data_IF_164504510064
#
_entry.id   IF_164504510064
#
_cell.length_a   1.000
_cell.length_b   1.000
_cell.length_c   1.000
_cell.angle_alpha   90.00
_cell.angle_beta   90.00
_cell.angle_gamma   90.00
#
_symmetry.space_group_name_H-M   'P 1'
#
loop_
_entity.id
_entity.type
_entity.pdbx_description
1 polymer ?
#
# COMPACT_ATOMS: atom_id res chain seq x y z
N UNK A 1 -62.22 -62.11 22.39
CA UNK A 1 -63.47 -61.27 23.24
C UNK A 1 -64.10 -61.80 24.45
N UNK A 2 -63.81 -61.54 25.73
CA UNK A 2 -64.49 -62.03 26.63
C UNK A 2 -64.19 -61.37 28.01
N UNK A 3 -63.44 -60.04 27.49
CA UNK A 3 -63.01 -58.94 28.52
C UNK A 3 -65.16 -58.02 28.96
N UNK A 4 -66.23 -58.27 27.75
CA UNK A 4 -66.94 -57.11 28.62
C UNK A 4 -68.01 -57.92 29.96
N UNK A 5 -68.30 -59.08 29.55
CA UNK A 5 -68.84 -59.80 30.35
C UNK A 5 -68.37 -60.00 32.39
N UNK A 6 -66.71 -59.84 32.45
CA UNK A 6 -66.32 -59.87 33.12
C UNK A 6 -66.27 -58.32 34.26
N UNK A 7 -66.21 -57.33 33.32
CA UNK A 7 -66.06 -56.06 33.54
C UNK A 7 -68.23 -55.88 34.30
N UNK A 8 -69.09 -56.28 33.69
CA UNK A 8 -70.31 -56.35 33.94
C UNK A 8 -70.34 -56.82 35.28
N UNK A 9 -70.28 -57.87 35.63
CA UNK A 9 -70.53 -58.54 36.90
C UNK A 9 -69.53 -58.18 38.11
N UNK A 10 -68.22 -57.27 37.78
CA UNK A 10 -68.15 -56.58 38.71
C UNK A 10 -68.52 -55.52 39.14
N UNK A 11 -68.95 -54.66 38.59
CA UNK A 11 -69.66 -53.20 37.84
C UNK A 11 -71.16 -53.62 38.99
N UNK A 12 -71.62 -54.87 38.21
CA UNK A 12 -72.97 -55.44 39.05
C UNK A 12 -72.73 -55.32 40.44
N UNK A 13 -71.64 -56.04 40.77
CA UNK A 13 -71.56 -56.19 42.36
C UNK A 13 -70.88 -54.99 43.44
N UNK A 14 -70.50 -54.13 42.44
CA UNK A 14 -70.51 -52.87 42.93
C UNK A 14 -71.33 -52.55 43.48
N UNK A 15 -72.13 -52.07 42.65
CA UNK A 15 -73.60 -51.21 42.86
C UNK A 15 -74.69 -51.37 43.48
N UNK A 16 -74.21 -53.09 43.74
CA UNK A 16 -75.63 -53.52 44.68
C UNK A 16 -74.55 -53.39 46.07
N UNK A 17 -73.68 -52.50 46.52
CA UNK A 17 -72.71 -52.57 47.71
C UNK A 17 -73.05 -50.97 48.59
N UNK A 18 -74.50 -51.29 48.76
CA UNK A 18 -75.12 -49.67 49.66
C UNK A 18 -75.60 -50.18 50.48
N UNK A 19 -74.40 -50.33 51.68
CA UNK A 19 -74.59 -50.59 53.44
C UNK A 19 -73.75 -49.78 53.90
N UNK A 20 -74.66 -49.07 54.84
CA UNK A 20 -73.81 -47.94 55.43
C UNK A 20 -73.22 -49.04 57.13
N UNK A 21 -71.99 -49.81 56.58
CA UNK A 21 -71.42 -50.40 57.62
C UNK A 21 -70.08 -49.41 58.06
N UNK A 22 -69.38 -49.61 59.39
CA UNK A 22 -68.61 -48.09 59.73
C UNK A 22 -67.14 -49.44 59.79
N UNK A 23 -66.57 -49.14 58.08
CA UNK A 23 -65.01 -49.51 58.12
C UNK A 23 -63.91 -48.15 58.71
N UNK A 24 -64.31 -47.78 60.20
CA UNK A 24 -63.54 -46.97 60.71
C UNK A 24 -62.47 -47.49 61.33
N UNK A 25 -61.23 -47.73 60.62
CA UNK A 25 -60.02 -47.67 61.03
C UNK A 25 -59.49 -49.12 60.43
N UNK A 26 -59.81 -49.28 59.09
CA UNK A 26 -59.05 -50.17 58.34
C UNK A 26 -58.69 -49.36 57.24
N UNK A 27 -57.01 -49.63 56.59
CA UNK A 27 -56.19 -49.05 55.62
C UNK A 27 -56.86 -49.37 54.33
N UNK A 28 -57.51 -49.80 53.45
CA UNK A 28 -58.24 -49.95 52.89
C UNK A 28 -59.31 -50.31 52.92
N UNK A 29 -60.77 -49.54 52.61
CA UNK A 29 -61.73 -49.80 52.65
C UNK A 29 -62.48 -50.62 51.09
N UNK A 30 -61.87 -51.25 50.34
CA UNK A 30 -62.02 -51.94 49.48
C UNK A 30 -61.05 -53.64 50.08
N UNK A 31 -60.77 -53.73 51.10
CA UNK A 31 -60.20 -54.94 51.50
C UNK A 31 -61.19 -55.14 52.48
N UNK A 32 -62.08 -53.89 53.37
CA UNK A 32 -62.77 -54.41 54.49
C UNK A 32 -64.43 -54.88 53.48
N UNK A 33 -64.75 -54.30 52.93
CA UNK A 33 -65.84 -54.80 52.08
C UNK A 33 -65.51 -55.93 51.43
N UNK A 34 -63.96 -56.95 51.20
CA UNK A 34 -64.21 -57.81 50.41
C UNK A 34 -64.52 -58.63 51.71
N UNK A 35 -63.66 -58.61 52.80
CA UNK A 35 -63.78 -59.08 54.08
C UNK A 35 -65.20 -59.34 54.44
N UNK A 36 -66.15 -57.98 54.41
CA UNK A 36 -67.14 -58.66 55.02
C UNK A 36 -68.08 -59.25 53.77
N UNK A 37 -68.13 -58.99 52.51
CA UNK A 37 -69.10 -59.87 51.41
C UNK A 37 -68.55 -60.94 51.68
N UNK A 38 -67.36 -61.66 52.05
CA UNK A 38 -66.99 -63.00 52.05
C UNK A 38 -67.46 -64.15 53.22
N UNK A 39 -68.17 -62.72 54.22
CA UNK A 39 -68.60 -64.14 55.14
C UNK A 39 -67.02 -64.39 56.15
N UNK A 40 -66.05 -64.31 56.48
CA UNK A 40 -64.99 -64.90 56.47
C UNK A 40 -64.67 -64.66 58.20
N UNK A 41 -65.61 -65.76 58.73
CA UNK A 41 -65.42 -65.68 60.19
C UNK A 41 -63.85 -66.58 60.85
N UNK A 42 -63.37 -65.23 61.04
CA UNK A 42 -61.41 -65.47 61.58
C UNK A 42 -61.09 -66.77 62.45
N UNK A 43 -61.20 -68.17 61.66
CA UNK A 43 -60.55 -69.35 62.18
C UNK A 43 -59.96 -70.09 60.84
N UNK A 44 -59.34 -69.30 59.76
CA UNK A 44 -58.66 -69.88 58.35
C UNK A 44 -57.57 -68.83 58.73
N UNK A 45 -56.45 -69.49 59.26
CA UNK A 45 -55.20 -68.48 59.90
C UNK A 45 -55.03 -68.84 58.40
N UNK A 46 -54.62 -69.55 57.23
CA UNK A 46 -54.08 -69.80 55.49
C UNK A 46 -54.71 -68.40 55.17
N UNK A 47 -56.01 -68.53 55.73
CA UNK A 47 -56.50 -66.82 54.44
C UNK A 47 -56.06 -65.73 54.96
N UNK A 48 -56.03 -65.74 56.25
CA UNK A 48 -55.62 -64.46 56.96
C UNK A 48 -54.05 -63.68 56.48
N UNK A 49 -52.97 -65.10 56.42
CA UNK A 49 -52.01 -64.63 56.12
C UNK A 49 -51.66 -64.52 54.58
N UNK A 50 -52.84 -64.90 53.44
CA UNK A 50 -52.86 -64.58 52.29
C UNK A 50 -53.33 -63.09 52.38
N UNK A 51 -54.47 -62.90 52.97
CA UNK A 51 -54.71 -61.22 53.03
C UNK A 51 -53.58 -60.19 53.24
N UNK A 52 -52.82 -60.46 54.53
CA UNK A 52 -51.90 -59.92 54.45
C UNK A 52 -50.36 -59.91 53.43
N UNK A 53 -50.51 -61.04 53.42
CA UNK A 53 -49.60 -60.78 51.92
C UNK A 53 -50.52 -59.97 50.38
N UNK A 54 -51.24 -60.03 50.40
CA UNK A 54 -52.22 -59.34 49.66
C UNK A 54 -52.07 -57.66 49.53
N UNK A 55 -52.15 -57.06 51.25
CA UNK A 55 -52.08 -55.65 51.82
C UNK A 55 -50.47 -55.49 51.93
N UNK A 56 -49.50 -56.34 51.77
CA UNK A 56 -48.50 -55.76 51.65
C UNK A 56 -48.01 -55.99 50.20
N UNK A 57 -48.37 -56.88 49.51
CA UNK A 57 -48.36 -56.17 47.91
C UNK A 57 -49.29 -54.84 47.74
N UNK A 58 -50.23 -54.34 47.75
CA UNK A 58 -51.17 -53.46 47.36
C UNK A 58 -50.19 -52.38 48.02
N UNK A 59 -49.28 -52.40 49.25
CA UNK A 59 -48.91 -51.49 50.24
C UNK A 59 -47.59 -50.88 49.25
N UNK A 60 -47.00 -52.54 48.39
CA UNK A 60 -45.43 -51.94 47.51
C UNK A 60 -45.87 -51.46 46.21
N UNK A 61 -47.14 -51.46 45.82
CA UNK A 61 -47.43 -51.30 44.45
C UNK A 61 -47.96 -49.56 44.56
N UNK A 62 -48.58 -49.34 46.02
CA UNK A 62 -49.15 -47.82 46.02
C UNK A 62 -47.43 -47.04 46.51
N UNK A 63 -46.57 -47.37 46.89
CA UNK A 63 -45.25 -47.16 46.89
C UNK A 63 -44.38 -46.95 45.66
N UNK A 64 -44.59 -47.60 44.66
CA UNK A 64 -44.05 -47.72 43.53
C UNK A 64 -44.83 -46.93 42.58
N UNK A 65 -46.15 -46.57 42.81
CA UNK A 65 -47.26 -45.28 41.63
C UNK A 65 -46.71 -44.12 42.22
N UNK A 66 -46.12 -44.01 43.72
CA UNK A 66 -45.59 -42.34 44.06
C UNK A 66 -44.09 -42.57 43.92
N UNK A 67 -43.57 -43.21 43.65
CA UNK A 67 -42.16 -42.90 43.42
C UNK A 67 -41.87 -42.63 41.75
N UNK A 68 -42.91 -43.59 41.18
CA UNK A 68 -42.87 -43.38 39.81
C UNK A 68 -43.78 -42.06 39.51
N UNK A 69 -44.63 -42.07 40.16
CA UNK A 69 -45.25 -40.18 40.08
C UNK A 69 -44.10 -39.09 39.95
N UNK A 70 -43.58 -39.47 40.95
CA UNK A 70 -41.93 -38.45 41.37
C UNK A 70 -41.38 -38.10 40.28
N UNK A 71 -40.70 -39.51 39.86
CA UNK A 71 -40.04 -39.51 38.94
C UNK A 71 -40.20 -38.71 37.87
N UNK A 72 -41.86 -38.89 37.32
CA UNK A 72 -42.42 -38.45 36.00
C UNK A 72 -42.61 -37.04 36.75
N UNK A 73 -42.71 -36.16 37.72
CA UNK A 73 -42.50 -35.13 38.16
C UNK A 73 -41.19 -33.91 37.70
N UNK A 74 -40.05 -34.84 37.91
CA UNK A 74 -38.70 -34.63 37.62
C UNK A 74 -38.54 -34.57 36.58
N UNK A 75 -38.84 -35.75 35.62
CA UNK A 75 -38.54 -35.83 34.04
C UNK A 75 -39.28 -34.40 33.60
N UNK A 76 -40.68 -34.48 33.94
CA UNK A 76 -41.40 -33.08 32.99
C UNK A 76 -40.55 -31.75 33.30
N UNK A 77 -40.25 -31.51 34.79
CA UNK A 77 -39.44 -30.31 34.78
C UNK A 77 -38.26 -30.06 34.07
N UNK A 78 -37.26 -31.08 34.02
CA UNK A 78 -36.66 -31.38 33.27
C UNK A 78 -36.11 -30.68 31.61
N UNK A 79 -37.44 -31.88 30.80
CA UNK A 79 -37.72 -31.33 29.68
C UNK A 79 -38.23 -29.77 29.88
N UNK A 80 -39.23 -29.09 30.62
CA UNK A 80 -39.25 -27.56 30.33
C UNK A 80 -37.98 -26.73 30.64
N UNK A 81 -37.00 -27.65 31.43
CA UNK A 81 -35.82 -26.64 31.69
C UNK A 81 -34.97 -26.57 29.83
N UNK A 82 -34.99 -27.78 29.99
CA UNK A 82 -34.15 -28.08 28.27
C UNK A 82 -35.18 -27.29 26.91
N UNK A 83 -36.51 -27.10 27.23
CA UNK A 83 -37.27 -26.41 26.20
C UNK A 83 -36.48 -24.56 26.72
N UNK A 84 -36.44 -24.40 27.84
CA UNK A 84 -36.37 -22.57 27.81
C UNK A 84 -34.54 -22.50 27.42
N UNK A 85 -34.10 -23.44 27.67
CA UNK A 85 -32.40 -23.01 27.21
C UNK A 85 -32.10 -23.24 25.62
N UNK A 86 -33.57 -24.06 25.05
CA UNK A 86 -33.42 -23.97 23.27
C UNK A 86 -33.72 -23.03 22.91
N UNK A 87 -35.09 -22.10 23.63
CA UNK A 87 -35.69 -21.35 23.28
C UNK A 87 -34.48 -19.93 23.56
N UNK A 88 -33.97 -19.70 24.39
CA UNK A 88 -32.47 -18.85 24.80
C UNK A 88 -31.89 -18.99 23.39
N UNK A 89 -31.37 -20.23 23.03
CA UNK A 89 -30.29 -20.36 22.53
C UNK A 89 -30.77 -19.92 20.58
N UNK A 90 -31.57 -20.08 20.65
CA UNK A 90 -32.83 -19.67 19.17
C UNK A 90 -32.75 -18.22 19.28
N UNK A 91 -32.74 -17.48 20.19
CA UNK A 91 -33.24 -16.16 20.55
C UNK A 91 -31.74 -15.71 20.65
N UNK A 92 -31.02 -15.95 20.67
CA UNK A 92 -29.03 -15.38 20.37
C UNK A 92 -28.88 -15.89 19.24
N UNK A 93 -29.25 -17.32 18.52
CA UNK A 93 -28.68 -17.40 16.95
C UNK A 93 -29.40 -16.57 16.10
N UNK A 94 -30.58 -15.55 16.39
CA UNK A 94 -31.42 -15.10 15.73
C UNK A 94 -31.19 -13.71 15.85
N UNK A 95 -30.38 -13.67 16.71
CA UNK A 95 -29.71 -12.00 17.62
C UNK A 95 -28.18 -11.89 16.77
N UNK A 96 -27.77 -12.87 16.41
CA UNK A 96 -26.59 -13.20 15.99
C UNK A 96 -26.41 -13.11 14.48
N UNK A 97 -27.66 -13.89 13.38
CA UNK A 97 -27.60 -13.88 12.09
C UNK A 97 -27.69 -12.22 11.92
N UNK A 98 -29.03 -11.69 12.42
CA UNK A 98 -29.45 -10.08 12.36
C UNK A 98 -28.05 -9.18 12.62
N UNK A 99 -27.42 -9.34 13.46
CA UNK A 99 -25.87 -8.68 13.44
C UNK A 99 -25.18 -9.06 12.32
N UNK A 100 -24.94 -10.31 11.95
CA UNK A 100 -23.88 -10.30 10.47
C UNK A 100 -24.51 -10.01 9.36
N UNK A 101 -26.09 -10.38 9.34
CA UNK A 101 -26.51 -9.48 8.09
C UNK A 101 -26.55 -7.95 8.11
N UNK A 102 -26.44 -6.90 9.27
CA UNK A 102 -26.38 -5.28 9.24
C UNK A 102 -24.44 -4.91 9.11
N UNK A 103 -24.09 -5.79 9.31
CA UNK A 103 -22.79 -6.23 9.05
C UNK A 103 -22.30 -6.27 7.84
N UNK A 104 -22.79 -7.08 6.86
CA UNK A 104 -22.37 -7.77 5.36
C UNK A 104 -23.25 -6.34 4.70
N UNK A 105 -24.46 -5.86 4.92
CA UNK A 105 -25.11 -4.61 4.59
C UNK A 105 -23.86 -3.55 4.41
N UNK A 106 -23.52 -2.79 5.73
CA UNK A 106 -22.28 -1.98 6.13
C UNK A 106 -21.29 -2.28 5.49
N UNK A 107 -20.87 -3.63 5.24
CA UNK A 107 -19.87 -3.63 4.14
C UNK A 107 -19.60 -3.28 2.76
N UNK A 108 -21.44 -3.61 2.39
CA UNK A 108 -21.76 -3.80 1.00
C UNK A 108 -21.80 -1.92 0.78
N UNK A 109 -22.26 -1.35 1.39
CA UNK A 109 -22.54 0.06 1.29
C UNK A 109 -21.01 0.49 1.09
N UNK A 110 -19.79 0.58 2.38
CA UNK A 110 -18.54 0.82 2.30
C UNK A 110 -17.92 0.47 1.14
N UNK A 111 -17.83 -0.70 0.45
CA UNK A 111 -17.08 -1.29 -0.81
C UNK A 111 -17.83 -0.70 -1.89
N UNK A 112 -19.33 -0.74 -2.43
CA UNK A 112 -19.98 0.35 -2.99
C UNK A 112 -19.52 1.77 -3.18
N UNK A 113 -19.84 2.00 -2.13
CA UNK A 113 -18.87 4.20 -1.64
C UNK A 113 -17.53 3.92 -2.36
N UNK A 114 -16.52 3.28 -2.44
CA UNK A 114 -15.59 3.25 -2.56
C UNK A 114 -14.90 2.95 -4.20
N UNK A 115 -15.75 2.30 -5.00
CA UNK A 115 -15.63 1.26 -6.21
C UNK A 115 -16.23 2.79 -6.86
N UNK A 116 -17.38 3.41 -6.49
CA UNK A 116 -18.06 4.79 -7.26
C UNK A 116 -16.57 5.55 -7.33
N UNK A 117 -16.04 5.98 -6.21
CA UNK A 117 -15.28 7.20 -5.68
C UNK A 117 -13.92 6.89 -6.90
N UNK A 118 -13.63 5.22 -7.11
CA UNK A 118 -12.88 4.82 -7.98
C UNK A 118 -12.97 5.29 -9.33
N UNK A 119 -14.32 4.85 -9.66
CA UNK A 119 -14.75 4.92 -11.11
C UNK A 119 -14.63 6.45 -11.22
N UNK A 120 -15.24 7.59 -10.74
CA UNK A 120 -15.13 9.03 -10.72
C UNK A 120 -13.62 9.53 -11.26
N UNK A 121 -12.32 8.95 -10.26
CA UNK A 121 -11.18 9.39 -10.45
C UNK A 121 -10.52 8.73 -11.42
N UNK A 122 -11.23 7.52 -12.12
CA UNK A 122 -10.70 6.82 -13.41
C UNK A 122 -11.03 7.51 -14.62
N UNK A 123 -12.55 7.99 -14.63
CA UNK A 123 -12.81 8.92 -15.47
C UNK A 123 -12.56 10.25 -15.71
N UNK A 124 -12.17 10.84 -14.73
CA UNK A 124 -11.06 12.01 -14.37
C UNK A 124 -9.85 12.35 -15.38
N UNK A 125 -9.30 11.07 -14.48
CA UNK A 125 -7.85 10.51 -15.51
C UNK A 125 -8.23 10.48 -17.10
N UNK A 126 -8.47 9.82 -17.24
CA UNK A 126 -9.23 9.18 -18.43
C UNK A 126 -9.36 10.56 -19.48
N UNK A 127 -10.06 12.00 -19.04
CA UNK A 127 -10.37 13.04 -19.52
C UNK A 127 -8.83 13.73 -19.74
N UNK A 128 -8.24 13.99 -18.75
CA UNK A 128 -6.61 14.33 -19.06
C UNK A 128 -5.62 13.82 -20.13
N UNK A 129 -6.01 12.54 -20.32
CA UNK A 129 -5.09 11.86 -20.67
C UNK A 129 -5.03 12.57 -22.00
N UNK A 130 -5.86 12.70 -22.75
CA UNK A 130 -5.81 13.29 -24.46
C UNK A 130 -5.30 14.87 -24.35
N UNK A 131 -5.82 15.93 -23.53
CA UNK A 131 -4.54 16.73 -23.32
C UNK A 131 -3.46 17.00 -23.05
N UNK A 132 -2.77 15.57 -22.26
CA UNK A 132 -0.85 16.06 -22.35
C UNK A 132 -0.78 14.99 -23.29
N UNK A 133 -1.70 14.36 -24.12
CA UNK A 133 -0.85 13.78 -25.78
C UNK A 133 -0.73 15.07 -26.77
N UNK A 134 -1.72 15.69 -26.97
CA UNK A 134 -1.47 17.59 -27.24
C UNK A 134 0.10 18.38 -27.08
N UNK A 135 -0.26 18.12 -25.83
CA UNK A 135 1.03 19.22 -25.49
C UNK A 135 2.25 18.14 -25.77
N UNK A 136 2.34 17.13 -25.58
CA UNK A 136 3.49 16.07 -26.08
C UNK A 136 3.80 16.33 -27.68
N UNK A 137 2.81 16.24 -28.36
CA UNK A 137 3.16 16.60 -29.74
C UNK A 137 3.27 18.20 -29.86
N UNK A 138 2.66 18.76 -29.35
CA UNK A 138 3.42 20.92 -29.56
C UNK A 138 4.92 20.77 -28.94
N UNK A 139 4.60 20.05 -27.99
CA UNK A 139 6.69 19.86 -27.58
C UNK A 139 7.49 19.52 -28.52
N UNK A 140 7.33 18.46 -29.20
CA UNK A 140 7.96 17.79 -30.06
C UNK A 140 7.55 18.68 -31.85
N UNK A 141 7.02 19.05 -31.77
CA UNK A 141 6.89 20.08 -33.33
C UNK A 141 7.54 21.26 -33.28
N UNK A 142 7.15 22.14 -31.91
CA UNK A 142 8.35 22.97 -30.99
C UNK A 142 9.96 22.87 -31.06
N UNK A 143 10.49 21.77 -30.30
CA UNK A 143 11.57 21.33 -30.59
C UNK A 143 11.93 20.56 -32.08
N UNK A 144 11.46 20.45 -33.19
CA UNK A 144 11.87 20.25 -34.25
C UNK A 144 11.72 21.98 -35.05
N UNK A 145 10.78 22.96 -35.29
CA UNK A 145 10.77 23.93 -35.56
C UNK A 145 12.57 24.64 -34.73
N UNK A 146 12.56 24.93 -33.19
CA UNK A 146 13.90 24.90 -32.82
C UNK A 146 15.06 24.58 -33.56
N UNK A 147 15.05 23.35 -33.97
CA UNK A 147 16.37 22.56 -34.17
C UNK A 147 16.59 23.29 -35.67
N UNK A 148 15.29 23.38 -36.58
CA UNK A 148 15.04 23.74 -38.59
C UNK A 148 16.16 25.56 -38.38
N UNK A 149 15.30 26.11 -37.53
CA UNK A 149 15.83 27.53 -37.11
C UNK A 149 17.52 27.51 -36.63
N UNK A 150 17.53 26.60 -35.94
CA UNK A 150 19.08 26.80 -35.18
C UNK A 150 20.08 26.34 -36.45
N UNK A 151 19.77 24.83 -37.06
CA UNK A 151 20.45 24.53 -38.31
C UNK A 151 20.25 25.75 -39.53
N UNK A 152 19.23 26.65 -39.62
CA UNK A 152 19.44 28.35 -40.45
C UNK A 152 20.57 28.95 -40.13
N UNK A 153 20.86 29.40 -38.95
CA UNK A 153 21.58 30.34 -38.23
C UNK A 153 22.86 29.67 -38.16
N UNK A 154 23.28 28.63 -38.22
CA UNK A 154 24.88 27.69 -38.61
C UNK A 154 25.00 27.76 -39.50
N UNK A 155 24.29 28.11 -40.71
CA UNK A 155 24.59 27.62 -42.16
C UNK A 155 25.22 29.20 -42.06
N UNK A 156 24.22 30.27 -42.38
CA UNK A 156 24.11 31.46 -42.55
C UNK A 156 25.71 32.21 -41.54
N UNK A 157 25.50 31.51 -40.27
CA UNK A 157 27.01 32.25 -39.55
C UNK A 157 28.07 31.40 -40.27
N UNK A 158 28.10 29.94 -40.69
CA UNK A 158 29.76 29.35 -41.35
C UNK A 158 29.51 29.83 -43.16
N UNK A 159 28.19 30.16 -43.66
CA UNK A 159 28.62 31.21 -44.49
C UNK A 159 29.14 32.71 -44.63
N UNK A 160 28.60 33.50 -43.65
CA UNK A 160 29.61 34.67 -42.83
C UNK A 160 30.89 34.66 -42.94
N UNK A 161 31.16 33.60 -42.32
CA UNK A 161 32.39 33.05 -41.66
C UNK A 161 33.56 32.84 -42.95
N UNK A 162 33.29 32.18 -43.78
CA UNK A 162 33.49 32.10 -45.01
C UNK A 162 34.20 33.64 -45.59
N UNK A 163 33.18 34.03 -45.91
CA UNK A 163 33.15 35.43 -46.49
C UNK A 163 33.97 36.31 -46.30
N UNK A 164 33.93 36.72 -44.83
CA UNK A 164 34.76 37.43 -43.75
C UNK A 164 36.05 37.18 -44.25
N UNK A 165 36.14 35.78 -43.85
CA UNK A 165 37.77 34.81 -44.50
C UNK A 165 38.30 35.42 -45.59
N UNK A 166 37.89 35.68 -46.62
CA UNK A 166 38.02 35.56 -48.11
C UNK A 166 38.01 36.78 -48.11
N UNK A 167 37.75 37.90 -47.67
CA UNK A 167 37.50 39.72 -47.77
C UNK A 167 38.85 39.78 -46.94
N UNK A 168 39.22 39.35 -45.92
CA UNK A 168 40.62 39.49 -45.11
C UNK A 168 41.90 38.90 -45.71
N UNK A 169 41.73 37.79 -46.32
CA UNK A 169 42.92 37.36 -46.94
C UNK A 169 42.88 38.51 -48.30
N UNK A 170 41.91 38.66 -49.10
CA UNK A 170 42.15 39.86 -50.11
C UNK A 170 42.50 41.13 -49.70
N UNK A 171 41.89 41.86 -48.66
CA UNK A 171 42.50 42.99 -48.01
C UNK A 171 43.98 43.17 -47.70
N UNK A 172 44.43 41.57 -47.15
CA UNK A 172 45.94 41.64 -46.69
C UNK A 172 46.36 41.51 -47.85
N UNK A 173 46.62 40.51 -48.92
CA UNK A 173 47.31 40.60 -50.19
C UNK A 173 47.64 42.01 -50.69
N UNK A 174 46.35 43.05 -50.71
CA UNK A 174 45.90 44.34 -51.30
C UNK A 174 47.17 44.92 -50.78
N UNK A 175 47.41 45.25 -49.61
CA UNK A 175 47.76 45.73 -48.64
C UNK A 175 49.59 45.43 -48.33
N UNK A 176 49.74 43.87 -48.63
CA UNK A 176 51.33 43.69 -49.30
C UNK A 176 51.69 43.91 -50.91
N UNK A 177 50.83 43.74 -51.16
CA UNK A 177 51.61 44.19 -52.53
C UNK A 177 51.57 45.61 -52.87
N UNK A 178 50.97 46.07 -51.86
CA UNK A 178 51.16 48.36 -51.83
C UNK A 178 52.22 48.26 -50.59
N UNK A 179 52.50 47.33 -49.93
CA UNK A 179 53.77 47.76 -49.30
C UNK A 179 54.89 47.18 -49.81
N UNK A 180 55.01 46.50 -50.52
CA UNK A 180 55.55 45.67 -51.64
C UNK A 180 56.65 46.63 -52.46
N UNK A 181 55.71 47.37 -53.16
CA UNK A 181 55.63 48.17 -53.80
C UNK A 181 56.51 49.28 -53.36
N UNK A 182 56.08 49.70 -52.49
CA UNK A 182 56.60 50.97 -51.48
C UNK A 182 57.73 51.02 -50.94
N UNK A 183 58.44 49.55 -50.81
CA UNK A 183 59.40 48.68 -50.58
C UNK A 183 60.73 49.05 -51.43
N UNK A 184 59.99 48.64 -52.59
CA UNK A 184 60.72 48.62 -53.89
C UNK A 184 61.12 50.25 -54.29
N UNK A 185 60.11 50.84 -53.72
CA UNK A 185 60.78 52.67 -54.61
C UNK A 185 61.42 53.62 -53.45
N UNK A 186 61.37 52.40 -52.27
CA UNK A 186 62.42 53.32 -51.27
C UNK A 186 63.43 52.68 -51.25
N UNK A 187 63.58 51.37 -51.51
CA UNK A 187 64.85 50.41 -52.24
C UNK A 187 66.19 51.23 -53.07
N UNK A 188 65.73 52.11 -53.75
CA UNK A 188 65.74 52.71 -55.17
C UNK A 188 66.07 54.10 -54.72
N UNK A 189 65.87 54.96 -53.70
CA UNK A 189 66.26 56.11 -53.45
C UNK A 189 67.73 56.16 -52.85
N UNK A 190 68.84 56.69 -53.28
CA UNK A 190 70.23 56.93 -52.83
C UNK A 190 70.41 56.88 -51.29
N UNK A 191 69.65 57.36 -50.40
CA UNK A 191 70.13 57.83 -48.81
C UNK A 191 69.14 57.11 -48.23
N UNK A 192 68.50 56.69 -47.87
CA UNK A 192 67.29 56.06 -47.29
C UNK A 192 67.33 54.60 -46.58
N UNK A 193 68.23 54.43 -45.56
CA UNK A 193 69.31 52.94 -45.08
C UNK A 193 68.93 53.19 -43.25
N UNK A 194 68.58 54.20 -43.09
CA UNK A 194 68.19 54.01 -41.34
C UNK A 194 66.66 53.91 -40.83
N UNK A 195 65.44 54.77 -40.96
CA UNK A 195 64.29 54.59 -40.63
C UNK A 195 63.37 53.68 -41.53
N UNK A 196 63.68 53.35 -42.13
CA UNK A 196 62.56 52.30 -43.34
C UNK A 196 62.39 50.84 -42.65
N UNK A 197 63.68 50.60 -41.70
CA UNK A 197 63.67 49.54 -40.83
C UNK A 197 62.45 48.85 -40.15
N UNK A 198 62.31 49.95 -39.10
CA UNK A 198 60.94 50.64 -38.48
C UNK A 198 60.17 50.48 -38.33
N UNK A 199 59.26 50.99 -39.51
CA UNK A 199 58.40 51.55 -39.92
C UNK A 199 57.69 49.52 -40.30
N UNK A 200 58.74 48.97 -41.24
CA UNK A 200 58.85 47.56 -41.72
C UNK A 200 58.23 46.88 -40.67
N UNK A 201 59.03 46.68 -39.64
CA UNK A 201 59.16 45.85 -38.45
C UNK A 201 57.82 45.81 -37.96
N UNK A 202 57.35 47.08 -37.39
CA UNK A 202 56.01 47.66 -37.15
C UNK A 202 54.99 46.67 -37.62
N UNK A 203 55.24 46.83 -39.48
CA UNK A 203 53.87 46.21 -39.89
C UNK A 203 54.01 44.93 -39.85
N UNK A 204 55.39 44.39 -39.60
CA UNK A 204 55.37 42.79 -40.00
C UNK A 204 55.16 42.03 -38.74
N UNK A 205 55.42 43.11 -37.43
CA UNK A 205 54.68 42.26 -36.20
C UNK A 205 53.42 42.53 -36.66
N UNK A 206 52.56 43.19 -36.55
CA UNK A 206 51.35 43.72 -36.58
C UNK A 206 50.62 42.17 -37.18
N UNK A 207 50.90 42.25 -38.09
CA UNK A 207 50.74 41.12 -39.20
C UNK A 207 51.15 39.78 -38.52
N UNK A 208 51.92 39.31 -38.03
CA UNK A 208 52.14 37.78 -37.33
C UNK A 208 50.95 38.26 -35.91
N UNK A 209 50.93 39.16 -35.43
CA UNK A 209 49.66 38.91 -34.52
C UNK A 209 48.37 38.69 -35.26
N UNK A 210 48.14 39.28 -36.04
CA UNK A 210 46.87 38.85 -36.49
C UNK A 210 46.58 37.71 -36.91
N UNK A 211 47.43 36.91 -37.36
CA UNK A 211 48.14 35.55 -38.18
C UNK A 211 47.65 34.91 -36.80
N UNK A 212 48.17 35.05 -35.72
CA UNK A 212 48.25 34.47 -34.35
C UNK A 212 46.38 34.47 -33.79
N UNK A 213 46.01 35.75 -33.93
CA UNK A 213 44.73 35.71 -33.43
C UNK A 213 43.59 34.89 -34.63
N UNK A 214 43.89 34.83 -35.71
CA UNK A 214 42.94 34.03 -37.00
C UNK A 214 42.85 32.44 -36.88
N UNK A 215 44.68 31.72 -36.25
CA UNK A 215 44.55 30.60 -35.56
C UNK A 215 43.98 30.09 -33.92
N UNK A 216 44.04 31.51 -33.15
CA UNK A 216 43.02 31.11 -31.81
C UNK A 216 41.71 31.10 -32.53
N UNK A 217 41.34 31.94 -33.32
CA UNK A 217 39.61 32.12 -33.45
C UNK A 217 39.39 30.50 -34.15
N UNK A 218 40.28 29.80 -35.12
CA UNK A 218 40.06 28.84 -36.03
C UNK A 218 39.84 27.43 -34.75
N UNK A 219 40.52 27.53 -33.93
CA UNK A 219 41.27 26.37 -32.76
C UNK A 219 39.65 26.70 -31.82
N UNK A 220 38.99 27.52 -31.17
CA UNK A 220 38.16 28.03 -30.51
C UNK A 220 36.52 27.47 -31.64
N UNK A 221 36.73 27.66 -32.49
CA UNK A 221 35.56 26.96 -33.54
C UNK A 221 35.40 25.28 -33.95
N UNK A 222 36.80 24.77 -33.79
CA UNK A 222 37.07 23.27 -33.93
C UNK A 222 36.68 23.05 -32.58
N UNK A 223 36.94 23.47 -31.26
CA UNK A 223 35.97 23.12 -29.95
C UNK A 223 34.70 22.83 -29.86
N UNK A 224 34.57 24.08 -30.04
CA UNK A 224 32.83 24.15 -30.56
C UNK A 224 32.61 23.19 -31.38
N UNK A 225 32.38 22.59 -32.04
CA UNK A 225 32.04 21.81 -33.04
C UNK A 225 32.23 20.71 -32.50
N UNK A 226 33.44 20.41 -31.91
CA UNK A 226 33.79 18.60 -31.38
C UNK A 226 32.41 18.66 -29.85
N UNK A 227 32.44 19.96 -29.19
CA UNK A 227 31.55 19.75 -28.11
C UNK A 227 29.98 19.67 -28.51
N UNK A 228 29.76 20.19 -29.76
CA UNK A 228 28.22 19.56 -30.06
C UNK A 228 28.44 18.41 -30.93
N UNK A 229 29.23 17.83 -31.49
CA UNK A 229 29.00 15.91 -31.78
C UNK A 229 29.00 15.39 -30.72
N UNK A 230 29.50 15.82 -29.49
CA UNK A 230 29.56 15.03 -28.31
C UNK A 230 28.05 15.21 -27.29
N UNK A 231 27.52 16.44 -28.11
CA UNK A 231 26.44 16.55 -27.22
C UNK A 231 25.02 16.32 -28.26
N UNK A 232 25.85 15.29 -29.44
CA UNK A 232 24.27 14.83 -29.78
C UNK A 232 24.45 13.01 -29.66
N UNK A 233 25.79 12.56 -29.03
CA UNK A 233 25.30 11.09 -28.21
C UNK A 233 24.65 10.78 -27.30
N UNK A 234 23.07 10.32 -27.18
CA UNK A 234 22.58 10.07 -25.44
C UNK A 234 23.55 9.16 -24.80
N UNK A 235 24.77 8.83 -25.37
CA UNK A 235 25.78 7.96 -24.17
C UNK A 235 26.75 9.14 -23.83
N UNK A 236 27.02 8.79 -22.49
CA UNK A 236 28.27 9.06 -21.91
C UNK A 236 29.53 8.39 -22.11
N UNK A 237 30.41 9.21 -21.97
CA UNK A 237 31.57 9.09 -22.78
C UNK A 237 32.20 7.85 -22.33
N UNK A 238 33.24 7.09 -22.63
CA UNK A 238 33.88 6.12 -22.20
C UNK A 238 34.75 6.11 -20.64
N UNK A 239 34.25 5.30 -19.81
CA UNK A 239 35.38 5.68 -18.66
C UNK A 239 34.20 5.45 -17.22
N UNK A 240 35.18 5.70 -16.00
CA UNK A 240 34.27 5.61 -14.66
C UNK A 240 34.00 6.70 -14.27
N UNK A 241 32.37 7.13 -13.61
CA UNK A 241 32.46 7.98 -13.50
C UNK A 241 31.21 7.87 -12.23
N UNK A 242 31.31 8.21 -11.13
CA UNK A 242 30.25 8.45 -9.95
C UNK A 242 29.28 10.36 -10.29
N UNK A 243 28.11 10.17 -10.38
CA UNK A 243 27.23 11.14 -10.23
C UNK A 243 26.43 11.01 -8.88
N UNK A 244 25.94 12.38 -8.60
CA UNK A 244 24.81 12.17 -7.91
C UNK A 244 23.67 11.93 -7.85
N UNK A 245 23.12 10.39 -7.26
CA UNK A 245 21.76 10.52 -7.72
C UNK A 245 20.56 11.23 -7.26
N UNK A 246 19.72 11.54 -8.30
CA UNK A 246 18.08 12.31 -8.38
C UNK A 246 16.89 11.06 -8.54
N UNK A 247 16.80 9.98 -7.84
CA UNK A 247 16.19 9.05 -8.25
C UNK A 247 16.75 8.16 -9.01
N UNK A 248 15.95 7.59 -10.05
CA UNK A 248 16.67 6.21 -11.02
C UNK A 248 17.75 6.87 -11.76
N UNK A 249 18.86 6.11 -11.63
CA UNK A 249 19.92 5.86 -12.02
C UNK A 249 19.89 5.95 -13.70
N UNK A 250 20.70 7.08 -14.64
CA UNK A 250 20.94 6.65 -15.78
C UNK A 250 21.20 5.42 -16.44
N UNK A 251 20.94 4.84 -18.17
CA UNK A 251 21.02 3.76 -18.54
C UNK A 251 22.63 3.51 -18.49
N UNK A 252 23.11 2.30 -17.90
CA UNK A 252 24.15 1.91 -17.69
C UNK A 252 25.11 2.33 -16.76
N UNK A 253 24.66 2.99 -15.62
CA UNK A 253 24.86 3.00 -14.18
C UNK A 253 24.10 2.82 -13.22
N UNK A 254 24.57 2.34 -12.45
CA UNK A 254 24.14 1.64 -10.84
C UNK A 254 24.09 2.43 -9.30
N UNK A 255 23.28 2.07 -8.97
CA UNK A 255 22.67 3.11 -7.63
C UNK A 255 23.61 2.64 -6.69
N UNK A 256 24.77 3.79 -6.31
CA UNK A 256 25.00 2.91 -4.60
C UNK A 256 24.21 4.15 -3.52
N UNK A 257 24.53 3.33 -2.61
CA UNK A 257 24.27 4.42 -1.07
C UNK A 257 24.93 4.30 -0.24
N UNK A 258 25.38 4.98 0.58
CA UNK A 258 26.06 4.96 1.63
C UNK A 258 26.03 6.29 2.86
N UNK A 259 26.07 6.09 3.99
CA UNK A 259 25.96 7.08 5.24
C UNK A 259 27.11 6.99 6.22
N UNK A 260 27.72 7.99 6.22
CA UNK A 260 28.56 8.31 7.66
C UNK A 260 27.46 8.74 8.42
N UNK A 261 26.89 8.36 10.08
CA UNK A 261 26.38 8.83 11.22
C UNK A 261 27.31 9.07 12.33
N UNK A 262 27.17 10.13 12.79
CA UNK A 262 27.51 10.70 14.35
C UNK A 262 28.87 11.17 13.89
N UNK A 263 28.63 12.20 13.36
CA UNK A 263 30.07 12.59 12.60
C UNK A 263 30.12 13.71 14.06
N UNK A 264 31.27 13.48 14.12
CA UNK A 264 31.73 14.88 15.38
C UNK A 264 32.13 15.98 14.87
N UNK A 265 31.29 17.34 15.32
CA UNK A 265 31.71 18.13 14.54
C UNK A 265 32.56 19.66 15.87
N UNK A 266 33.02 20.58 15.77
CA UNK A 266 33.01 21.53 16.72
C UNK A 266 32.33 21.56 16.92
N UNK A 267 31.03 22.36 16.53
CA UNK A 267 29.85 22.88 17.08
C UNK A 267 28.84 22.75 16.39
N UNK A 268 27.59 22.47 17.08
CA UNK A 268 26.35 22.06 16.39
C UNK A 268 25.32 23.04 16.05
N UNK A 269 25.65 24.32 15.80
CA UNK A 269 25.25 25.45 15.37
C UNK A 269 24.79 25.39 13.60
N UNK A 270 24.11 26.32 12.92
CA UNK A 270 23.95 26.14 11.41
C UNK A 270 24.75 26.99 10.44
N UNK A 271 25.61 27.65 11.89
CA UNK A 271 27.39 27.93 10.91
C UNK A 271 27.91 26.67 10.99
N UNK A 272 27.96 25.68 11.02
CA UNK A 272 28.91 24.35 11.00
C UNK A 272 27.96 23.31 10.37
N UNK A 273 27.08 23.05 10.54
CA UNK A 273 26.06 21.86 9.70
C UNK A 273 24.56 22.83 9.72
N UNK A 274 24.22 22.45 8.06
CA UNK A 274 22.59 22.78 7.88
C UNK A 274 22.16 21.77 7.15
N UNK A 275 20.99 21.57 7.46
CA UNK A 275 20.35 20.50 7.02
C UNK A 275 19.94 20.39 5.48
N UNK A 276 20.73 19.82 4.58
CA UNK A 276 20.28 20.00 3.15
C UNK A 276 20.17 18.54 2.66
N UNK A 277 19.09 18.96 1.27
CA UNK A 277 19.33 17.55 0.68
C UNK A 277 19.45 17.79 -1.25
N UNK A 278 20.44 17.30 -1.41
CA UNK A 278 20.77 17.56 -2.70
C UNK A 278 20.44 16.47 -3.71
N UNK A 279 19.45 16.20 -4.61
CA UNK A 279 19.28 14.60 -5.19
C UNK A 279 18.48 13.87 -4.55
N UNK A 280 19.26 12.60 -4.45
CA UNK A 280 19.04 11.56 -3.21
C UNK A 280 20.17 11.37 -2.24
N UNK A 281 20.68 12.76 -2.35
CA UNK A 281 21.56 12.54 -0.78
C UNK A 281 21.19 13.72 0.39
N UNK A 282 21.70 13.49 1.04
CA UNK A 282 20.86 14.68 2.25
C UNK A 282 22.47 14.61 3.51
N UNK A 283 22.71 15.53 3.78
CA UNK A 283 22.75 15.93 5.21
C UNK A 283 21.88 16.63 6.07
N UNK A 284 21.95 16.09 7.71
CA UNK A 284 21.09 16.08 8.68
C UNK A 284 21.68 15.95 10.15
N UNK A 285 20.94 16.64 10.75
CA UNK A 285 21.24 16.47 12.11
C UNK A 285 20.40 15.48 13.01
N UNK A 286 21.39 14.81 14.34
CA UNK A 286 20.50 13.99 15.03
C UNK A 286 19.83 14.97 15.91
N UNK A 287 18.39 14.95 16.40
CA UNK A 287 17.65 15.42 17.18
C UNK A 287 17.47 16.84 16.69
N UNK A 288 17.39 17.84 17.75
CA UNK A 288 17.46 19.00 16.93
C UNK A 288 18.85 19.36 17.42
N UNK A 289 19.80 19.59 16.13
CA UNK A 289 20.85 19.94 16.11
C UNK A 289 21.50 20.47 17.14
N UNK A 290 22.28 19.31 18.28
CA UNK A 290 23.07 19.36 19.49
C UNK A 290 22.83 19.05 20.53
N UNK A 291 21.33 18.40 20.26
CA UNK A 291 20.97 17.62 21.74
C UNK A 291 21.44 16.29 22.14
N UNK A 292 22.80 16.09 20.97
CA UNK A 292 23.57 15.00 21.82
C UNK A 292 24.84 15.29 21.52
N UNK A 293 25.40 16.71 22.00
CA UNK A 293 26.72 17.13 22.08
C UNK A 293 27.62 17.14 20.63
N UNK A 294 28.38 17.24 20.55
CA UNK A 294 28.83 17.32 19.16
C UNK A 294 29.42 16.40 18.25
N UNK A 295 28.39 15.19 18.39
CA UNK A 295 28.02 13.83 17.70
C UNK A 295 26.45 13.96 16.76
N UNK A 296 26.37 15.00 15.87
CA UNK A 296 25.52 15.42 15.73
C UNK A 296 25.53 15.11 13.97
N UNK A 297 26.48 15.39 13.32
CA UNK A 297 26.13 14.96 11.98
C UNK A 297 26.03 14.07 11.32
N UNK A 298 25.09 14.05 9.91
CA UNK A 298 24.75 12.82 9.40
C UNK A 298 24.96 13.04 7.88
N UNK A 299 25.64 12.29 6.82
CA UNK A 299 25.83 12.62 5.35
C UNK A 299 25.52 11.26 5.06
N UNK A 300 23.86 11.32 4.29
CA UNK A 300 23.50 9.96 3.64
C UNK A 300 24.27 11.01 1.63
N UNK A 301 24.77 9.60 1.16
CA UNK A 301 25.08 9.90 -0.04
C UNK A 301 24.68 8.64 -0.78
N UNK A 302 24.01 8.92 -1.78
CA UNK A 302 23.15 8.32 -3.30
C UNK A 302 24.21 8.90 -4.25
N UNK A 303 24.17 7.90 -4.92
CA UNK A 303 25.54 8.49 -6.46
C UNK A 303 25.07 6.81 -7.34
N UNK A 304 25.16 7.78 -8.46
CA UNK A 304 25.03 6.73 -9.83
C UNK A 304 26.58 6.33 -10.32
N UNK A 305 27.23 5.02 -9.93
CA UNK A 305 27.98 5.01 -11.21
C UNK A 305 28.18 3.74 -11.83
N UNK A 306 29.32 4.53 -12.88
CA UNK A 306 29.16 3.30 -14.17
C UNK A 306 30.91 2.70 -14.34
#
# INVERSE_FOLDING_TARGET
>A
MMWPLFFIVICTLLCTLNANEKCEGEIDPFICKLKTALNINSRDEKLDKRFQQIEKQLEKIRQDILDLNATKAIETKNVSQEDNQIQQLTTHLNRSETKVRQTIDSLIGTVNGTVNTLLIQIENISKELPQLKELLNNVDETRDNIYNEYNKFVNATTLFNYELTELLKKKTMDAMETLEKKHIELMNQPNCTGGYNTSFNYVFRKNRELELKVQQSQQQLSEIKAALETSKSEEWPTGSYCILANGACPKGFKLFTGYLRAINMFHFSSTYIRESFFGSSSINCHGNCGTYGNWVGELNLSTCCK
#
